data_IF_856653943665
#
_entry.id   IF_856653943665
#
_cell.length_a   1.000
_cell.length_b   1.000
_cell.length_c   1.000
_cell.angle_alpha   90.00
_cell.angle_beta   90.00
_cell.angle_gamma   90.00
#
_symmetry.space_group_name_H-M   'P 1'
#
loop_
_entity.id
_entity.type
_entity.pdbx_description
1 polymer ?
#
# COMPACT_ATOMS: atom_id res chain seq x y z
N UNK A 1 7.93 11.17 -0.92
CA UNK A 1 8.10 9.49 -1.34
C UNK A 1 7.84 9.96 -2.72
N UNK A 2 6.31 10.11 -3.23
CA UNK A 2 6.06 9.90 -4.45
C UNK A 2 7.27 10.71 -5.49
N UNK A 3 7.64 11.62 -5.49
CA UNK A 3 8.68 12.52 -6.85
C UNK A 3 10.27 11.87 -6.40
N UNK A 4 10.18 12.10 -5.05
CA UNK A 4 12.15 10.76 -5.58
C UNK A 4 11.85 9.88 -5.96
N UNK A 5 10.58 9.01 -5.41
CA UNK A 5 10.72 7.34 -6.62
C UNK A 5 10.63 7.43 -8.18
N UNK A 6 9.88 8.65 -8.70
CA UNK A 6 9.60 9.09 -9.63
C UNK A 6 11.03 9.39 -10.29
N UNK A 7 11.76 10.20 -9.63
CA UNK A 7 13.04 10.83 -9.96
C UNK A 7 14.31 9.53 -10.14
N UNK A 8 14.05 8.57 -9.37
CA UNK A 8 14.45 7.46 -8.99
C UNK A 8 14.50 6.77 -10.35
N UNK A 9 13.42 6.83 -11.26
CA UNK A 9 13.00 6.19 -12.91
C UNK A 9 12.06 5.22 -12.47
N UNK A 10 11.05 5.11 -11.27
CA UNK A 10 10.28 3.95 -11.11
C UNK A 10 9.00 4.67 -11.09
N UNK A 11 8.00 4.05 -11.73
CA UNK A 11 6.26 4.19 -11.89
C UNK A 11 5.92 3.90 -10.53
N UNK A 12 4.89 5.22 -10.62
CA UNK A 12 3.84 5.23 -8.84
C UNK A 12 2.34 5.65 -9.51
N UNK A 13 2.08 4.31 -8.88
CA UNK A 13 0.36 4.82 -9.05
C UNK A 13 -0.06 4.91 -7.66
N UNK A 14 -0.68 5.90 -7.65
CA UNK A 14 -1.21 6.75 -6.16
C UNK A 14 -2.59 6.30 -6.16
N UNK A 15 -3.11 6.15 -5.23
CA UNK A 15 -4.55 6.33 -4.64
C UNK A 15 -5.49 4.73 -5.42
N UNK A 16 -4.31 4.07 -5.57
CA UNK A 16 -5.14 3.36 -6.57
C UNK A 16 -6.23 2.21 -6.15
N UNK A 17 -7.34 2.04 -6.18
CA UNK A 17 -8.97 1.40 -5.52
C UNK A 17 -8.74 -0.12 -6.42
N UNK A 18 -8.34 -1.09 -5.47
CA UNK A 18 -8.23 -2.35 -5.80
C UNK A 18 -9.83 -2.99 -5.17
N UNK A 19 -10.15 -3.80 -5.75
CA UNK A 19 -11.26 -4.83 -5.40
C UNK A 19 -10.66 -5.97 -4.47
N UNK A 20 -11.22 -6.49 -3.45
CA UNK A 20 -10.46 -7.25 -1.86
C UNK A 20 -11.80 -8.47 -2.30
N UNK A 21 -10.69 -9.51 -2.30
CA UNK A 21 -11.77 -10.93 -2.55
C UNK A 21 -11.55 -11.94 -1.54
N UNK A 22 -12.65 -12.51 -0.41
CA UNK A 22 -12.27 -14.17 -0.03
C UNK A 22 -12.76 -14.79 -0.22
N UNK A 23 -12.63 -15.72 -0.87
CA UNK A 23 -12.71 -17.20 -0.74
C UNK A 23 -13.45 -17.28 -2.44
N UNK A 24 -12.53 -16.18 -3.51
CA UNK A 24 -13.53 -15.77 -4.74
C UNK A 24 -14.30 -15.18 -4.61
N UNK A 25 -15.23 -14.58 -3.62
CA UNK A 25 -16.52 -13.01 -3.70
C UNK A 25 -15.59 -11.88 -2.86
N UNK A 26 -16.25 -11.32 -4.12
CA UNK A 26 -16.08 -10.24 -4.05
C UNK A 26 -16.28 -9.49 -2.56
N UNK A 27 -15.66 -9.18 -1.37
CA UNK A 27 -15.96 -8.54 -0.10
C UNK A 27 -15.81 -7.55 0.14
N UNK A 28 -15.27 -6.05 -0.82
CA UNK A 28 -15.03 -5.12 -0.65
C UNK A 28 -13.94 -4.23 -1.36
N UNK A 29 -13.51 -2.93 -1.07
CA UNK A 29 -12.56 -2.30 -2.13
C UNK A 29 -11.76 -1.51 -1.12
N UNK A 30 -10.29 -1.70 -1.31
CA UNK A 30 -9.65 -0.97 -0.42
C UNK A 30 -8.73 -0.10 -1.73
N UNK A 31 -8.37 1.22 -1.09
CA UNK A 31 -7.21 2.34 -2.17
C UNK A 31 -6.58 2.58 -1.16
N UNK A 32 -5.27 1.95 -1.59
CA UNK A 32 -4.14 1.74 -1.73
C UNK A 32 -3.50 3.04 -2.07
N UNK A 33 -2.02 3.44 -1.19
CA UNK A 33 -1.69 5.06 -1.19
C UNK A 33 -1.04 4.57 -2.18
N UNK A 34 -0.20 3.84 -2.77
CA UNK A 34 0.72 3.51 -3.71
C UNK A 34 0.74 2.28 -3.77
N UNK A 35 1.09 2.21 -5.40
CA UNK A 35 1.60 0.88 -5.76
C UNK A 35 3.39 1.32 -6.89
N UNK A 36 4.01 0.85 -6.71
CA UNK A 36 5.94 1.07 -7.03
C UNK A 36 6.03 -0.54 -7.88
N UNK A 37 6.31 0.27 -9.38
CA UNK A 37 6.54 -0.66 -10.46
C UNK A 37 5.38 -1.90 -10.86
N UNK A 38 4.15 -1.90 -10.32
CA UNK A 38 3.42 -2.71 -10.21
C UNK A 38 3.64 -4.20 -9.30
N UNK A 39 4.51 -3.78 -8.34
CA UNK A 39 5.31 -5.08 -7.55
C UNK A 39 5.28 -4.78 -6.20
N UNK A 40 5.33 -3.86 -5.40
CA UNK A 40 5.64 -3.12 -4.67
C UNK A 40 4.58 -2.23 -3.71
N UNK A 41 3.17 -2.50 -2.18
CA UNK A 41 2.31 -1.67 -2.16
C UNK A 41 3.06 -1.10 -0.92
N UNK A 42 2.89 0.02 -1.02
CA UNK A 42 3.52 1.44 -0.01
C UNK A 42 2.37 2.00 0.71
N UNK A 43 2.34 1.79 1.96
CA UNK A 43 1.25 1.89 2.64
C UNK A 43 2.03 3.01 3.60
N UNK A 44 1.52 4.01 3.75
CA UNK A 44 1.90 5.33 4.80
C UNK A 44 1.23 5.66 6.25
N UNK A 45 1.57 5.60 7.23
CA UNK A 45 0.88 5.70 8.34
C UNK A 45 1.82 6.33 9.02
N UNK A 46 1.37 7.84 9.91
CA UNK A 46 1.68 8.33 10.33
C UNK A 46 0.96 8.35 12.33
N UNK A 47 1.86 7.44 12.78
CA UNK A 47 1.72 7.34 14.62
C UNK A 47 2.94 7.36 15.38
N UNK A 48 2.93 7.57 16.17
CA UNK A 48 4.38 8.04 17.34
C UNK A 48 4.67 6.82 17.45
N UNK A 49 3.91 5.63 17.74
CA UNK A 49 4.80 4.34 18.08
C UNK A 49 3.29 3.00 17.35
N UNK A 50 4.18 2.21 16.68
CA UNK A 50 3.91 0.92 15.88
C UNK A 50 3.55 0.08 16.92
N UNK A 51 1.88 -0.27 17.21
CA UNK A 51 1.34 -0.71 18.16
C UNK A 51 1.63 -2.26 18.05
N UNK A 52 1.27 -2.95 18.60
CA UNK A 52 1.66 -4.53 18.50
C UNK A 52 0.70 -5.05 17.62
N UNK A 53 -0.31 -4.53 17.52
CA UNK A 53 -1.12 -4.96 16.38
C UNK A 53 -1.14 -4.66 14.93
N UNK A 54 -0.49 -3.60 15.09
CA UNK A 54 0.37 -3.25 13.51
C UNK A 54 1.89 -3.85 13.14
N UNK A 55 2.02 -4.20 14.28
CA UNK A 55 3.01 -4.89 13.65
C UNK A 55 3.70 -6.13 12.79
N UNK A 56 2.50 -6.59 12.47
CA UNK A 56 2.64 -7.76 11.16
C UNK A 56 2.25 -7.29 9.96
N UNK A 57 2.04 -5.81 10.19
CA UNK A 57 1.59 -4.70 8.75
C UNK A 57 3.40 -4.26 8.10
N UNK A 58 3.95 -4.34 9.53
CA UNK A 58 5.72 -3.02 8.89
C UNK A 58 6.26 -4.53 9.31
N UNK A 59 6.26 -5.67 9.66
CA UNK A 59 7.34 -6.80 9.32
C UNK A 59 7.30 -7.69 8.19
N UNK A 60 6.00 -8.00 7.92
CA UNK A 60 5.98 -8.58 6.99
C UNK A 60 6.94 -8.87 5.58
#
# INVERSE_FOLDING_TARGET
MTKELINQGHQVETQKNIPVFYKGEKVGGHILDQIVDGRIILELKAVTDIAPIHRQQAYS
#
